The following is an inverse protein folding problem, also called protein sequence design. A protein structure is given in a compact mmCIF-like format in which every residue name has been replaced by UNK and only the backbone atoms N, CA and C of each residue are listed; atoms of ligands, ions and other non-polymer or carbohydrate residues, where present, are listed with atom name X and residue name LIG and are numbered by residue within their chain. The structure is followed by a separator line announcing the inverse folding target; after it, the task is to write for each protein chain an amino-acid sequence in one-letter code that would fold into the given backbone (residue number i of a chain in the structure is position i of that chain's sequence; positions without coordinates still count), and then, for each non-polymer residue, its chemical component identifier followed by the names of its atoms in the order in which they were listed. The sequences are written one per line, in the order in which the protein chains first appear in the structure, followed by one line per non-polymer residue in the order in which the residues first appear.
data_IF_753348551638
#
_entry.id   IF_753348551638
#
_cell.length_a   1.000
_cell.length_b   1.000
_cell.length_c   1.000
_cell.angle_alpha   90.00
_cell.angle_beta   90.00
_cell.angle_gamma   90.00
#
_symmetry.space_group_name_H-M   'P 1'
#
loop_
_entity.id
_entity.type
_entity.pdbx_description
1 polymer ?
#
# COMPACT_ATOMS: atom_id res chain seq x y z
N UNK A 1 22.75 18.36 25.37
CA UNK A 1 20.53 18.75 24.89
C UNK A 1 20.28 17.71 24.62
N UNK A 2 18.89 17.21 24.72
CA UNK A 2 18.47 16.05 23.82
C UNK A 2 17.90 16.91 22.56
N UNK A 3 18.62 15.83 21.44
CA UNK A 3 18.49 16.23 19.89
C UNK A 3 16.58 15.77 19.51
N UNK A 4 16.03 16.45 18.95
CA UNK A 4 15.04 16.45 18.66
C UNK A 4 14.80 15.77 17.60
N UNK A 5 14.77 14.34 17.42
CA UNK A 5 14.99 13.95 15.94
C UNK A 5 13.10 13.68 15.61
N UNK A 6 12.68 14.61 14.03
CA UNK A 6 11.67 15.37 14.21
C UNK A 6 11.00 13.90 13.56
N UNK A 7 9.99 13.68 13.97
CA UNK A 7 8.91 12.50 13.36
C UNK A 7 8.71 12.90 11.42
N UNK A 8 8.56 11.48 11.01
CA UNK A 8 7.91 11.88 10.04
C UNK A 8 7.52 12.82 9.62
N UNK A 9 7.83 14.01 8.98
CA UNK A 9 7.00 14.89 8.14
C UNK A 9 5.80 14.80 7.56
N UNK A 10 4.53 14.07 8.07
CA UNK A 10 3.83 13.66 7.91
C UNK A 10 3.43 14.20 5.74
N UNK A 11 2.79 13.14 5.06
CA UNK A 11 2.62 13.85 3.90
C UNK A 11 0.87 14.65 4.34
N UNK A 12 0.69 15.61 5.58
CA UNK A 12 -0.27 16.10 5.73
C UNK A 12 -0.07 17.66 5.10
N UNK A 13 0.34 17.74 4.12
CA UNK A 13 0.43 19.35 3.66
C UNK A 13 -0.51 18.58 2.33
N UNK A 14 -0.41 17.35 1.75
CA UNK A 14 -0.44 16.93 0.43
C UNK A 14 -2.07 15.92 1.50
N UNK A 15 -1.90 14.75 1.86
CA UNK A 15 -2.56 14.03 2.18
C UNK A 15 -4.39 14.04 2.47
N UNK A 16 -4.42 15.57 3.61
CA UNK A 16 -5.93 16.33 3.96
C UNK A 16 -5.78 17.65 3.13
N UNK A 17 -5.40 17.75 2.21
CA UNK A 17 -5.87 18.18 0.78
C UNK A 17 -6.31 17.97 -0.07
N UNK A 18 -5.74 16.70 -0.46
CA UNK A 18 -6.44 15.62 -1.21
C UNK A 18 -7.23 14.47 -0.42
N UNK A 19 -7.28 14.52 0.78
CA UNK A 19 -8.95 13.50 1.28
C UNK A 19 -9.95 15.19 1.34
N UNK A 20 -9.85 16.59 1.57
CA UNK A 20 -10.38 17.44 1.10
C UNK A 20 -10.69 17.87 -0.08
N UNK A 21 -10.05 18.07 -0.93
CA UNK A 21 -9.94 17.83 -2.65
C UNK A 21 -10.85 16.90 -3.11
N UNK A 22 -10.33 15.73 -2.43
CA UNK A 22 -11.79 14.30 -2.57
C UNK A 22 -13.07 14.47 -1.84
N UNK A 23 -13.29 15.17 -0.68
CA UNK A 23 -14.43 14.82 -0.21
C UNK A 23 -15.03 16.24 -0.76
N UNK A 24 -14.30 17.57 -1.11
CA UNK A 24 -15.03 18.37 -2.26
C UNK A 24 -15.76 17.88 -3.37
N UNK A 25 -14.95 17.06 -4.13
CA UNK A 25 -14.89 16.88 -5.55
C UNK A 25 -16.23 15.64 -5.18
N UNK A 26 -16.45 14.59 -4.59
CA UNK A 26 -17.72 13.54 -4.37
C UNK A 26 -18.66 14.11 -3.45
N UNK A 27 -18.28 15.12 -2.31
CA UNK A 27 -19.33 16.18 -1.71
C UNK A 27 -20.22 16.88 -2.47
N UNK A 28 -19.55 17.98 -3.25
CA UNK A 28 -19.91 18.96 -4.09
C UNK A 28 -21.04 18.55 -5.23
N UNK A 29 -20.95 17.14 -5.97
CA UNK A 29 -21.80 16.12 -6.86
C UNK A 29 -22.85 15.75 -6.13
N UNK A 30 -22.64 15.32 -5.08
CA UNK A 30 -23.35 14.40 -4.29
C UNK A 30 -24.66 14.96 -3.50
N UNK A 31 -23.81 16.47 -3.01
CA UNK A 31 -24.61 17.29 -2.14
C UNK A 31 -25.95 18.35 -3.31
N UNK A 32 -24.99 17.97 -4.54
CA UNK A 32 -26.37 18.52 -5.82
C UNK A 32 -27.03 17.33 -6.03
N UNK A 33 -26.66 16.66 -5.85
CA UNK A 33 -27.30 15.24 -6.14
C UNK A 33 -28.64 15.28 -4.90
N UNK A 34 -28.21 15.50 -4.07
CA UNK A 34 -29.46 15.74 -2.58
C UNK A 34 -30.29 16.80 -2.37
N UNK A 35 -29.56 17.61 -3.11
CA UNK A 35 -29.87 19.09 -2.88
C UNK A 35 -31.51 19.16 -3.83
N UNK A 36 -31.34 18.35 -5.03
CA UNK A 36 -31.98 18.55 -6.12
C UNK A 36 -33.06 16.95 -6.03
N UNK A 37 -32.59 16.20 -5.54
CA UNK A 37 -33.83 14.87 -4.57
C UNK A 37 -34.10 15.36 -3.78
N UNK A 38 -34.37 16.08 -3.05
CA UNK A 38 -34.83 16.45 -1.52
C UNK A 38 -33.91 18.20 -1.07
N UNK A 39 -35.08 18.70 -2.01
CA UNK A 39 -34.90 20.57 -1.53
C UNK A 39 -34.85 20.79 -0.40
N UNK A 40 -36.29 20.35 0.67
CA UNK A 40 -36.24 20.02 1.32
C UNK A 40 -35.39 19.95 2.83
N UNK A 41 -34.98 19.56 2.69
CA UNK A 41 -33.29 19.08 3.61
C UNK A 41 -32.05 19.75 3.35
N UNK A 42 -32.11 20.03 2.17
CA UNK A 42 -30.95 21.36 1.82
C UNK A 42 -30.04 21.60 2.56
N UNK A 43 -31.22 22.64 3.63
CA UNK A 43 -30.58 23.47 4.65
C UNK A 43 -29.76 22.97 5.74
N UNK A 44 -31.06 21.77 6.13
CA UNK A 44 -30.34 20.35 7.42
C UNK A 44 -29.26 19.92 6.57
N UNK A 45 -29.14 19.62 5.18
CA UNK A 45 -27.84 18.73 4.28
C UNK A 45 -26.54 19.43 4.63
N UNK A 46 -26.69 20.96 4.00
CA UNK A 46 -25.41 22.07 4.63
C UNK A 46 -24.72 22.03 5.63
N UNK A 47 -25.80 22.01 6.66
CA UNK A 47 -25.17 22.33 8.28
C UNK A 47 -24.52 20.73 8.17
N UNK A 48 -25.14 19.64 8.37
CA UNK A 48 -24.85 18.22 8.89
C UNK A 48 -23.47 17.45 7.81
N UNK A 49 -23.20 18.51 6.59
CA UNK A 49 -21.96 18.11 6.09
C UNK A 49 -20.62 18.97 6.47
N UNK A 50 -21.24 20.57 7.34
CA UNK A 50 -20.17 21.43 7.00
C UNK A 50 -19.93 20.76 8.92
N UNK A 51 -21.01 19.86 9.62
CA UNK A 51 -20.59 19.30 11.13
C UNK A 51 -19.57 18.37 10.69
N UNK A 52 -20.20 17.58 9.44
CA UNK A 52 -19.20 16.04 9.21
C UNK A 52 -17.78 16.21 8.45
N UNK A 53 -17.70 17.30 7.98
CA UNK A 53 -16.41 18.00 7.57
C UNK A 53 -15.48 18.25 8.96
N UNK A 54 -16.15 19.04 9.85
CA UNK A 54 -15.15 19.72 10.90
C UNK A 54 -15.13 18.26 11.98
N UNK A 55 -15.88 17.47 12.18
CA UNK A 55 -15.42 16.61 12.89
C UNK A 55 -14.72 15.48 12.09
N UNK A 56 -14.40 15.74 10.79
CA UNK A 56 -13.55 14.50 9.99
C UNK A 56 -11.98 14.97 9.75
N UNK A 57 -12.04 16.63 10.58
CA UNK A 57 -11.06 17.11 10.42
C UNK A 57 -10.36 17.28 11.42
N UNK A 58 -10.96 17.00 12.82
CA UNK A 58 -10.45 16.85 14.16
C UNK A 58 -10.44 15.67 14.17
N UNK A 59 -11.35 14.59 14.11
CA UNK A 59 -10.72 13.18 14.32
C UNK A 59 -9.63 12.79 13.43
N UNK A 60 -9.23 13.40 12.06
CA UNK A 60 -8.00 13.30 11.21
C UNK A 60 -6.87 13.91 12.18
N UNK A 61 -6.82 15.14 12.64
CA UNK A 61 -5.85 15.63 13.33
C UNK A 61 -5.63 15.16 14.74
N UNK A 62 -6.42 14.45 15.32
CA UNK A 62 -6.66 13.30 16.75
C UNK A 62 -5.67 12.65 16.12
N UNK A 63 -5.98 11.70 15.29
CA UNK A 63 -5.18 10.21 14.58
C UNK A 63 -3.97 10.85 14.13
N UNK A 64 -3.79 12.14 13.70
CA UNK A 64 -2.64 12.44 13.03
C UNK A 64 -1.36 12.85 14.41
N UNK A 65 -1.89 13.42 15.37
CA UNK A 65 -1.30 13.77 16.39
C UNK A 65 -0.95 12.56 17.62
N UNK A 66 -2.05 11.22 17.52
CA UNK A 66 -1.38 10.16 18.20
C UNK A 66 -0.16 9.18 17.18
N UNK A 67 -0.44 9.73 16.27
CA UNK A 67 0.12 8.49 15.05
C UNK A 67 1.55 9.61 14.65
N UNK A 68 1.70 10.48 14.72
CA UNK A 68 3.39 11.05 14.57
C UNK A 68 3.71 12.07 16.12
N UNK A 69 3.95 11.01 17.21
CA UNK A 69 4.63 11.25 18.29
C UNK A 69 6.01 11.69 18.13
N UNK A 70 6.73 12.31 18.83
CA UNK A 70 8.09 13.15 18.96
C UNK A 70 9.32 12.14 19.86
N UNK A 71 10.40 11.88 18.48
CA UNK A 71 10.96 10.88 19.37
C UNK A 71 12.25 12.15 19.52
N UNK A 72 12.72 12.14 21.00
CA UNK A 72 13.95 12.84 21.26
C UNK A 72 14.54 12.16 22.35
N UNK A 73 16.28 12.11 21.62
CA UNK A 73 17.23 11.28 22.22
C UNK A 73 18.15 12.30 23.14
N UNK A 74 18.60 12.12 24.15
CA UNK A 74 19.49 12.52 24.62
C UNK A 74 20.44 11.51 25.13
N UNK A 75 21.82 10.62 24.39
CA UNK A 75 22.53 9.59 24.58
C UNK A 75 23.41 10.31 25.68
N UNK A 76 23.50 11.60 26.16
CA UNK A 76 24.69 11.80 27.61
C UNK A 76 23.57 11.49 28.85
N UNK A 77 22.53 11.08 29.10
CA UNK A 77 21.79 10.79 30.24
C UNK A 77 20.91 9.60 29.45
N UNK A 78 21.84 8.76 28.61
CA UNK A 78 21.44 7.50 28.54
C UNK A 78 19.72 7.43 28.23
N UNK A 79 19.06 8.17 27.48
CA UNK A 79 17.62 8.45 27.51
C UNK A 79 17.19 8.44 26.30
N UNK A 80 15.38 7.61 25.92
CA UNK A 80 14.61 8.19 25.06
C UNK A 80 13.47 8.73 25.34
N UNK A 81 13.32 9.54 24.74
CA UNK A 81 11.46 9.88 25.07
C UNK A 81 10.75 9.55 23.32
N UNK A 82 9.84 8.72 24.08
CA UNK A 82 8.86 8.10 23.19
C UNK A 82 7.40 8.98 23.62
N UNK A 83 7.33 10.03 22.27
CA UNK A 83 5.96 10.60 23.41
C UNK A 83 5.93 11.28 24.36
N UNK A 84 4.97 10.89 25.80
CA UNK A 84 5.29 11.53 26.71
C UNK A 84 6.00 11.21 28.00
N UNK A 85 6.65 9.85 27.53
CA UNK A 85 7.18 9.16 28.32
C UNK A 85 9.00 8.90 28.27
N UNK A 86 9.36 9.27 29.17
CA UNK A 86 10.94 8.78 28.98
C UNK A 86 11.75 7.39 29.25
N UNK A 87 12.68 6.93 28.92
CA UNK A 87 12.70 5.46 28.95
C UNK A 87 13.98 5.57 28.82
N UNK A 88 14.79 4.61 29.24
CA UNK A 88 16.19 4.20 29.11
C UNK A 88 16.61 3.38 27.62
N UNK A 89 17.75 4.05 26.75
CA UNK A 89 18.09 3.55 25.44
C UNK A 89 17.91 2.19 25.57
N UNK A 90 18.30 1.20 26.26
CA UNK A 90 18.10 -0.21 26.21
C UNK A 90 16.15 -0.97 26.15
N UNK A 91 15.95 0.24 26.48
CA UNK A 91 14.42 -0.11 26.90
C UNK A 91 13.63 -0.35 25.13
N UNK A 92 14.64 0.18 23.95
CA UNK A 92 14.42 -0.03 22.64
C UNK A 92 14.59 -1.36 22.35
N UNK A 93 13.89 -2.19 21.96
CA UNK A 93 13.83 -3.62 21.81
C UNK A 93 13.60 -4.06 20.19
N UNK A 94 12.74 -3.73 19.58
CA UNK A 94 12.17 -3.24 18.44
C UNK A 94 12.38 -2.35 17.33
N UNK A 95 12.87 -2.66 16.26
CA UNK A 95 12.57 -1.60 15.07
C UNK A 95 12.06 -2.21 13.94
N UNK A 96 11.02 -1.54 12.82
CA UNK A 96 10.66 -2.12 11.78
C UNK A 96 10.52 -1.14 10.66
N UNK A 97 11.53 -1.69 9.45
CA UNK A 97 12.12 -0.89 8.70
C UNK A 97 10.86 -0.71 7.87
N UNK A 98 10.67 0.49 6.88
CA UNK A 98 9.69 0.70 5.53
C UNK A 98 10.25 1.72 5.03
N UNK A 99 10.16 1.48 3.85
CA UNK A 99 10.39 1.85 2.28
C UNK A 99 9.14 2.04 1.34
N UNK A 100 8.53 3.34 1.68
CA UNK A 100 7.47 3.76 0.69
C UNK A 100 7.91 3.97 -0.62
N UNK A 101 8.00 3.86 -1.69
CA UNK A 101 8.24 3.95 -3.54
C UNK A 101 7.13 4.30 -4.14
N UNK A 102 6.86 5.80 -4.57
CA UNK A 102 5.76 5.75 -5.86
C UNK A 102 5.98 7.01 -6.58
N UNK A 103 6.00 7.07 -7.91
CA UNK A 103 5.97 7.86 -8.55
C UNK A 103 7.42 8.61 -8.45
N UNK A 104 7.72 10.17 -8.52
CA UNK A 104 9.03 10.90 -7.66
C UNK A 104 8.90 10.91 -6.16
N UNK A 105 8.56 9.82 -5.57
CA UNK A 105 8.32 9.61 -3.90
C UNK A 105 9.30 8.96 -3.73
N UNK A 106 10.15 8.47 -3.04
CA UNK A 106 10.92 8.13 -2.18
C UNK A 106 11.11 8.18 -0.74
N UNK A 107 10.71 7.39 0.07
CA UNK A 107 11.01 7.48 1.61
C UNK A 107 11.25 6.13 2.56
N UNK A 108 12.46 6.54 3.44
CA UNK A 108 12.73 5.31 4.04
C UNK A 108 12.04 5.75 5.74
N UNK A 109 11.67 5.04 6.23
CA UNK A 109 10.54 5.09 7.96
C UNK A 109 11.48 3.98 8.62
N UNK A 110 11.24 4.36 10.59
CA UNK A 110 11.78 3.53 10.78
C UNK A 110 10.28 3.81 11.88
N UNK A 111 10.01 2.39 12.52
CA UNK A 111 8.69 2.45 13.68
C UNK A 111 9.85 2.16 14.68
N UNK A 112 9.99 2.78 15.92
CA UNK A 112 11.33 2.12 16.62
C UNK A 112 9.86 1.84 18.12
N UNK A 113 10.18 0.70 18.92
CA UNK A 113 9.32 0.25 19.46
C UNK A 113 9.85 0.10 21.19
N UNK A 114 9.36 0.67 22.13
CA UNK A 114 10.30 -0.18 23.26
C UNK A 114 9.38 -1.30 23.67
N UNK A 115 9.88 -1.89 25.09
CA UNK A 115 9.47 -3.11 25.79
C UNK A 115 7.95 -2.51 26.32
N UNK A 116 7.86 -1.61 26.31
CA UNK A 116 6.50 -0.87 27.56
C UNK A 116 5.51 -0.94 26.45
N UNK A 117 5.43 -1.06 24.82
CA UNK A 117 4.78 -0.60 23.86
C UNK A 117 4.59 0.86 22.96
N UNK A 118 5.22 1.37 24.06
CA UNK A 118 5.33 2.98 23.46
C UNK A 118 6.08 2.57 22.18
N UNK A 119 5.45 3.32 21.09
CA UNK A 119 6.86 3.26 19.56
C UNK A 119 5.92 4.49 19.20
N UNK A 120 7.13 5.26 17.86
CA UNK A 120 7.33 6.59 17.72
C UNK A 120 7.81 5.96 15.86
N UNK A 121 7.38 7.02 14.72
CA UNK A 121 7.79 6.67 13.33
C UNK A 121 8.36 7.91 12.92
N UNK A 122 10.06 7.74 12.52
CA UNK A 122 10.66 8.28 11.91
C UNK A 122 11.22 8.10 10.58
N UNK A 123 11.07 9.61 9.76
CA UNK A 123 11.74 9.65 8.64
C UNK A 123 12.99 9.67 8.20
N UNK A 124 13.59 9.00 8.04
CA UNK A 124 15.12 8.25 7.46
C UNK A 124 15.53 9.13 6.74
N UNK A 125 15.12 8.76 5.18
CA UNK A 125 14.90 9.51 4.18
C UNK A 125 14.12 9.75 3.26
N UNK A 126 14.36 10.96 2.67
CA UNK A 126 13.11 11.21 1.98
C UNK A 126 12.99 12.02 0.55
N UNK A 127 12.11 11.86 -0.42
CA UNK A 127 11.84 12.67 -1.41
C UNK A 127 10.56 12.87 -1.98
N UNK A 128 9.60 14.42 -1.45
CA UNK A 128 10.33 15.37 -1.82
C UNK A 128 10.65 16.42 -0.35
N UNK A 129 9.94 15.64 0.71
CA UNK A 129 10.41 15.10 2.02
C UNK A 129 11.17 15.69 2.46
N UNK A 130 12.24 16.62 3.05
CA UNK A 130 13.74 16.40 3.84
C UNK A 130 13.28 15.36 5.01
N UNK A 131 14.72 14.48 4.87
CA UNK A 131 14.65 12.99 6.26
C UNK A 131 15.21 13.81 7.23
N UNK A 132 16.06 13.29 7.67
CA UNK A 132 16.96 13.57 8.73
C UNK A 132 17.58 14.37 8.08
N UNK A 133 18.30 15.25 9.08
CA UNK A 133 19.79 16.31 8.93
C UNK A 133 20.82 14.62 10.15
N UNK A 134 21.64 15.46 9.22
CA UNK A 134 23.36 14.69 9.80
C UNK A 134 23.51 14.29 11.41
N UNK A 135 23.26 15.67 11.95
CA UNK A 135 23.20 15.21 13.49
C UNK A 135 22.20 14.43 13.69
N UNK A 136 20.76 14.33 12.93
CA UNK A 136 19.85 13.56 13.80
C UNK A 136 19.96 11.88 13.75
N UNK A 137 20.54 11.93 12.27
CA UNK A 137 20.99 10.83 11.98
C UNK A 137 22.13 10.06 12.79
N UNK A 138 23.47 11.08 13.21
CA UNK A 138 24.21 10.44 13.90
C UNK A 138 23.78 10.16 15.71
N UNK A 139 22.28 10.87 15.72
CA UNK A 139 21.89 11.00 17.15
C UNK A 139 21.17 9.28 17.17
N UNK A 140 20.37 9.31 16.28
CA UNK A 140 19.66 7.96 15.73
C UNK A 140 20.62 6.60 15.68
N UNK A 141 21.71 6.48 14.73
CA UNK A 141 22.95 5.71 15.15
C UNK A 141 23.25 5.29 16.16
N UNK A 142 23.58 6.40 17.49
CA UNK A 142 23.76 5.94 18.61
C UNK A 142 23.03 5.69 19.53
N UNK A 143 21.59 5.89 19.60
CA UNK A 143 20.54 5.05 19.39
C UNK A 143 20.69 4.12 19.60
N UNK A 144 20.49 3.63 18.48
CA UNK A 144 20.45 1.75 17.94
C UNK A 144 21.69 1.58 18.48
N UNK A 145 23.25 1.89 18.64
CA UNK A 145 24.18 1.13 18.83
C UNK A 145 23.77 0.83 20.19
N UNK A 146 23.20 1.85 21.66
CA UNK A 146 23.05 1.52 22.67
C UNK A 146 21.79 0.94 23.32
N UNK A 147 20.94 0.60 22.15
CA UNK A 147 19.78 -0.06 22.61
C UNK A 147 19.75 -1.80 22.78
N UNK A 148 18.25 -2.00 23.09
CA UNK A 148 18.27 -3.39 23.52
C UNK A 148 18.21 -4.17 22.57
N UNK A 149 17.87 -3.75 21.08
CA UNK A 149 18.09 -4.81 20.06
C UNK A 149 18.56 -5.73 19.83
N UNK A 150 18.27 -7.05 19.21
CA UNK A 150 18.58 -7.91 18.90
C UNK A 150 20.06 -7.82 17.68
N UNK A 151 20.76 -8.49 17.81
CA UNK A 151 22.07 -8.29 16.52
C UNK A 151 21.33 -8.38 15.23
N UNK A 152 20.70 -9.51 15.04
CA UNK A 152 19.85 -9.98 14.02
C UNK A 152 18.17 -10.23 13.96
N UNK A 153 17.74 -9.73 13.64
CA UNK A 153 15.85 -9.71 14.01
C UNK A 153 15.25 -11.05 13.51
N UNK A 154 16.11 -12.15 12.10
CA UNK A 154 15.76 -13.13 11.97
C UNK A 154 17.12 -14.20 11.77
N UNK A 155 17.83 -14.27 12.59
CA UNK A 155 18.84 -14.65 12.64
C UNK A 155 20.08 -14.59 10.94
N UNK A 156 19.50 -13.83 10.14
CA UNK A 156 19.85 -13.96 8.92
C UNK A 156 21.39 -12.59 9.01
N UNK A 157 22.26 -12.69 8.12
CA UNK A 157 23.27 -11.79 7.90
C UNK A 157 22.61 -9.63 7.79
N UNK A 158 23.37 -8.89 8.23
CA UNK A 158 23.08 -7.23 7.70
C UNK A 158 22.43 -7.20 6.48
N UNK A 159 23.17 -8.18 5.66
CA UNK A 159 22.62 -7.58 4.19
C UNK A 159 21.52 -8.38 3.69
N UNK A 160 21.67 -9.77 4.28
CA UNK A 160 20.22 -10.36 3.80
C UNK A 160 19.04 -9.80 4.22
N UNK A 161 19.12 -9.29 5.87
CA UNK A 161 18.13 -8.55 6.18
C UNK A 161 17.42 -7.21 5.42
N UNK A 162 18.56 -6.71 5.12
CA UNK A 162 18.51 -4.88 4.33
C UNK A 162 17.75 -5.32 2.81
N UNK A 163 18.42 -6.50 2.36
CA UNK A 163 18.26 -6.79 0.87
C UNK A 163 16.21 -7.45 1.48
N UNK A 164 15.90 -8.30 2.02
CA UNK A 164 14.66 -9.16 2.58
C UNK A 164 13.76 -7.90 2.65
N UNK A 165 14.17 -6.89 3.51
CA UNK A 165 13.46 -5.98 4.17
C UNK A 165 13.19 -4.86 2.33
N UNK A 166 14.20 -4.55 1.86
CA UNK A 166 13.84 -3.72 0.67
C UNK A 166 13.18 -4.46 -0.46
N UNK A 167 13.08 -5.67 -0.27
CA UNK A 167 12.30 -6.70 -1.70
C UNK A 167 10.63 -6.18 -0.73
N UNK A 168 10.45 -5.95 0.71
CA UNK A 168 9.41 -6.02 1.45
C UNK A 168 8.88 -4.30 1.39
N UNK A 169 9.71 -3.67 0.71
CA UNK A 169 9.88 -2.15 1.22
C UNK A 169 8.31 -1.21 0.87
N UNK A 170 7.76 -2.16 0.24
CA UNK A 170 6.23 -0.94 -0.68
C UNK A 170 5.06 -2.07 -0.04
N UNK A 171 5.12 -3.01 0.77
CA UNK A 171 4.34 -3.98 1.47
C UNK A 171 4.11 -3.48 2.94
N UNK A 172 5.02 -4.36 3.33
CA UNK A 172 5.02 -3.89 4.85
C UNK A 172 6.45 -3.57 5.83
N UNK A 173 6.05 -3.15 6.91
CA UNK A 173 7.48 -2.93 7.99
C UNK A 173 8.01 -3.91 8.24
N UNK A 174 8.94 -4.41 7.55
CA UNK A 174 9.93 -5.67 8.23
C UNK A 174 10.70 -5.34 9.36
N UNK A 175 10.83 -6.50 10.71
CA UNK A 175 11.44 -5.96 11.52
C UNK A 175 13.31 -6.13 11.21
N UNK A 176 13.92 -5.47 11.82
CA UNK A 176 15.46 -5.21 11.34
C UNK A 176 16.54 -5.45 12.59
N UNK A 177 17.45 -6.22 12.90
CA UNK A 177 18.32 -6.19 13.88
C UNK A 177 18.98 -5.08 13.52
N UNK A 178 19.73 -5.10 15.22
CA UNK A 178 20.86 -3.98 15.46
C UNK A 178 21.92 -3.95 14.34
N UNK A 179 22.59 -4.94 13.40
CA UNK A 179 23.95 -4.76 12.83
C UNK A 179 23.07 -4.32 11.60
N UNK A 180 21.89 -4.89 10.98
CA UNK A 180 21.65 -4.27 10.04
C UNK A 180 21.07 -2.80 9.74
N UNK A 181 20.67 -2.32 10.35
CA UNK A 181 19.75 -0.99 11.13
C UNK A 181 21.18 -0.20 11.44
N UNK A 182 22.19 -0.38 11.48
CA UNK A 182 23.86 0.05 11.85
C UNK A 182 24.44 0.51 10.39
N UNK A 183 23.93 -0.29 9.74
CA UNK A 183 25.27 -0.28 8.58
C UNK A 183 24.19 0.56 7.45
N UNK A 184 22.88 0.37 7.93
CA UNK A 184 21.92 1.34 6.69
C UNK A 184 22.20 2.72 7.24
N UNK A 185 21.81 3.24 8.36
CA UNK A 185 22.72 4.48 9.07
C UNK A 185 23.62 4.79 8.54
N UNK A 186 24.84 3.85 8.71
CA UNK A 186 25.99 4.38 8.13
C UNK A 186 26.13 4.91 6.64
N UNK A 187 25.52 4.19 5.61
CA UNK A 187 25.11 4.77 4.39
C UNK A 187 24.15 6.04 4.53
N UNK A 188 23.19 6.19 5.22
CA UNK A 188 22.62 7.54 5.41
C UNK A 188 23.80 8.88 5.60
N UNK A 189 24.23 8.20 6.65
CA UNK A 189 25.15 9.71 7.34
C UNK A 189 26.33 9.51 6.40
N UNK A 190 26.89 8.86 5.55
CA UNK A 190 27.54 9.30 4.35
C UNK A 190 27.28 9.96 3.33
N UNK A 191 25.81 9.83 2.71
CA UNK A 191 25.11 10.19 1.93
C UNK A 191 24.63 11.56 2.38
N UNK A 192 24.55 11.89 3.50
CA UNK A 192 24.37 13.61 4.50
C UNK A 192 25.76 14.39 4.52
N UNK A 193 26.54 13.56 3.80
CA UNK A 193 28.08 13.96 4.09
C UNK A 193 29.12 13.78 5.36
N UNK A 194 28.49 12.81 6.27
CA UNK A 194 29.11 12.34 7.06
C UNK A 194 30.63 12.10 6.78
N UNK A 195 31.75 11.86 8.09
CA UNK A 195 32.55 10.89 7.80
C UNK A 195 32.40 9.13 7.77
N UNK A 196 33.20 8.60 7.23
CA UNK A 196 33.16 7.25 7.87
C UNK A 196 33.43 6.47 8.76
N UNK A 197 32.10 6.28 9.93
CA UNK A 197 32.71 5.89 11.17
C UNK A 197 33.27 4.20 11.09
N UNK A 198 33.16 3.57 9.89
CA UNK A 198 33.95 1.96 9.86
C UNK A 198 35.37 1.44 9.56
N UNK A 199 35.78 2.66 9.05
CA UNK A 199 37.47 2.62 8.99
C UNK A 199 37.77 1.78 10.20
N UNK A 200 37.63 1.07 11.21
CA UNK A 200 37.90 0.16 12.32
C UNK A 200 38.15 -1.66 12.32
N UNK A 201 37.40 -1.91 11.28
CA UNK A 201 37.28 -3.80 11.79
C UNK A 201 37.11 -4.09 10.04
N UNK A 202 38.07 -5.06 10.42
CA UNK A 202 37.95 -5.73 9.35
C UNK A 202 36.74 -7.14 9.05
N UNK A 203 36.33 -7.09 8.14
CA UNK A 203 35.09 -7.73 7.75
C UNK A 203 35.19 -9.60 7.99
N UNK A 204 34.34 -10.06 8.54
CA UNK A 204 34.56 -11.95 8.96
C UNK A 204 34.02 -12.11 7.35
N UNK A 205 33.97 -13.65 7.39
CA UNK A 205 33.49 -14.35 5.78
C UNK A 205 32.49 -14.78 6.46
N UNK A 206 31.11 -14.58 5.55
CA UNK A 206 29.88 -15.34 5.74
C UNK A 206 30.08 -16.85 5.67
N UNK A 207 29.37 -17.63 6.52
CA UNK A 207 28.91 -19.06 6.45
C UNK A 207 28.33 -19.62 5.35
N UNK A 208 28.66 -19.91 4.37
CA UNK A 208 27.75 -20.61 3.40
C UNK A 208 26.93 -22.09 3.95
N UNK A 209 25.90 -21.79 3.82
CA UNK A 209 24.74 -23.30 3.81
C UNK A 209 23.67 -22.94 4.99
N UNK A 210 22.69 -22.38 4.48
CA UNK A 210 21.33 -22.64 4.98
C UNK A 210 20.49 -23.29 4.01
N UNK A 211 19.93 -24.51 4.44
CA UNK A 211 18.82 -25.69 3.35
C UNK A 211 17.51 -24.90 3.22
N UNK A 212 17.54 -24.79 1.79
CA UNK A 212 16.15 -24.17 0.98
C UNK A 212 15.08 -24.92 2.20
N UNK A 213 14.10 -24.40 2.02
CA UNK A 213 12.58 -24.98 2.38
C UNK A 213 12.21 -25.97 1.34
N UNK A 214 12.15 -27.07 2.02
CA UNK A 214 11.22 -27.98 0.91
C UNK A 214 9.57 -27.97 0.58
N UNK A 215 9.75 -27.42 -0.85
CA UNK A 215 8.62 -27.09 -1.37
C UNK A 215 7.88 -28.25 -2.08
N UNK A 216 6.87 -28.47 -1.13
CA UNK A 216 5.32 -30.08 -1.06
C UNK A 216 5.41 -29.74 -2.61
N UNK A 217 6.02 -30.94 -3.50
CA UNK A 217 5.67 -30.83 -4.91
C UNK A 217 4.16 -30.73 -5.31
N UNK A 218 3.39 -29.83 -4.82
CA UNK A 218 1.65 -29.92 -5.36
C UNK A 218 1.58 -30.32 -6.82
N UNK A 219 0.78 -31.24 -6.79
CA UNK A 219 0.18 -31.56 -8.53
C UNK A 219 -0.23 -30.40 -9.51
N UNK A 220 0.38 -30.11 -10.49
CA UNK A 220 0.04 -29.09 -11.50
C UNK A 220 -0.98 -29.18 -11.98
N UNK A 221 -1.79 -28.61 -10.94
CA UNK A 221 -3.23 -27.88 -11.43
C UNK A 221 -3.34 -26.90 -12.48
N UNK A 222 -2.88 -27.30 -13.28
CA UNK A 222 -2.51 -26.47 -14.35
C UNK A 222 -3.39 -26.85 -16.03
N UNK A 223 -4.33 -26.08 -16.71
CA UNK A 223 -4.84 -26.55 -17.75
C UNK A 223 -3.84 -26.99 -18.94
N UNK A 224 -3.69 -28.61 -19.62
CA UNK A 224 -3.50 -28.97 -20.84
C UNK A 224 -2.36 -27.88 -21.57
N UNK A 225 -3.30 -26.73 -21.77
CA UNK A 225 -2.63 -25.84 -22.50
C UNK A 225 -1.47 -25.08 -21.75
N UNK A 226 -1.72 -24.77 -20.72
CA UNK A 226 -0.73 -23.90 -19.98
C UNK A 226 0.48 -24.32 -19.60
N UNK A 227 0.39 -26.42 -19.10
CA UNK A 227 1.40 -26.94 -19.53
C UNK A 227 2.56 -27.13 -20.41
N UNK A 228 1.54 -27.41 -21.78
CA UNK A 228 2.61 -26.98 -22.86
C UNK A 228 3.70 -25.70 -23.31
N UNK A 229 2.48 -24.61 -22.57
CA UNK A 229 3.02 -23.26 -22.98
C UNK A 229 4.40 -23.80 -21.12
N UNK A 230 3.78 -23.74 -20.49
CA UNK A 230 5.18 -23.62 -19.46
C UNK A 230 6.38 -24.72 -19.86
N UNK A 231 6.44 -25.89 -20.78
CA UNK A 231 7.83 -26.69 -21.28
C UNK A 231 7.98 -25.87 -22.07
N UNK A 232 6.78 -25.22 -22.73
CA UNK A 232 8.02 -24.42 -23.84
C UNK A 232 8.76 -22.77 -23.12
N UNK A 233 8.46 -22.74 -22.34
CA UNK A 233 9.24 -21.59 -21.87
C UNK A 233 10.16 -21.53 -20.76
N UNK A 234 10.12 -23.14 -19.98
CA UNK A 234 11.04 -23.51 -19.37
C UNK A 234 12.11 -23.62 -20.33
N UNK A 235 11.89 -24.30 -21.49
CA UNK A 235 12.94 -24.69 -23.01
C UNK A 235 13.62 -23.19 -23.32
N UNK A 236 12.53 -22.08 -23.44
CA UNK A 236 13.15 -21.04 -24.29
C UNK A 236 14.07 -19.95 -22.88
N UNK A 237 13.44 -20.63 -21.50
CA UNK A 237 14.20 -19.64 -20.54
C UNK A 237 15.89 -20.65 -20.10
N UNK A 238 15.80 -21.88 -20.63
CA UNK A 238 16.93 -22.60 -20.62
C UNK A 238 18.00 -21.92 -21.70
N UNK A 239 17.37 -21.36 -22.97
CA UNK A 239 18.54 -20.57 -23.69
C UNK A 239 18.58 -19.38 -23.61
N UNK A 240 17.78 -18.46 -23.68
CA UNK A 240 18.31 -16.85 -23.65
C UNK A 240 17.10 -16.24 -22.40
N UNK A 241 17.18 -15.48 -21.73
CA UNK A 241 16.15 -14.79 -21.20
C UNK A 241 15.07 -14.16 -21.65
N UNK A 242 15.47 -13.83 -22.99
CA UNK A 242 15.04 -12.62 -23.89
C UNK A 242 13.87 -13.64 -24.42
N UNK A 243 14.40 -15.16 -24.78
CA UNK A 243 13.39 -15.72 -26.05
C UNK A 243 12.13 -15.70 -24.82
N UNK A 244 12.51 -16.02 -23.61
CA UNK A 244 11.37 -16.29 -22.58
C UNK A 244 10.58 -14.89 -22.73
N UNK A 245 10.52 -14.12 -22.40
CA UNK A 245 10.18 -12.77 -22.64
C UNK A 245 9.50 -12.53 -24.04
N UNK A 246 9.87 -12.96 -25.06
CA UNK A 246 8.68 -13.13 -26.18
C UNK A 246 7.68 -13.93 -26.41
N UNK A 247 8.04 -15.27 -25.79
CA UNK A 247 7.06 -16.17 -25.35
C UNK A 247 5.71 -15.50 -24.22
N UNK A 248 6.59 -14.81 -23.42
CA UNK A 248 5.52 -14.50 -22.33
C UNK A 248 4.24 -13.02 -22.95
N UNK A 249 4.88 -12.32 -23.96
CA UNK A 249 4.11 -11.10 -24.88
C UNK A 249 3.16 -12.06 -25.93
N UNK A 250 4.08 -13.17 -25.98
CA UNK A 250 2.71 -14.40 -27.65
C UNK A 250 1.91 -14.68 -26.71
N UNK A 251 1.82 -15.36 -25.40
CA UNK A 251 1.04 -15.80 -24.34
C UNK A 251 -0.60 -15.30 -24.69
N UNK A 252 -2.06 -16.01 -24.92
CA UNK A 252 -2.86 -15.52 -25.55
C UNK A 252 -3.58 -14.63 -24.95
N UNK A 253 -3.85 -13.40 -25.60
CA UNK A 253 -4.33 -12.26 -24.92
C UNK A 253 -5.56 -11.68 -24.30
N UNK A 254 -6.30 -13.24 -24.14
CA UNK A 254 -7.70 -12.89 -24.19
C UNK A 254 -7.89 -12.05 -22.86
N UNK A 255 -7.05 -12.18 -21.33
CA UNK A 255 -7.40 -11.76 -20.61
C UNK A 255 -6.63 -10.14 -19.97
N UNK A 256 -5.89 -10.00 -21.24
CA UNK A 256 -5.19 -8.43 -21.53
C UNK A 256 -5.59 -7.88 -22.43
N UNK A 257 -6.64 -8.30 -23.03
CA UNK A 257 -7.54 -7.90 -24.34
C UNK A 257 -9.00 -7.86 -23.69
N UNK A 258 -9.39 -8.43 -22.93
CA UNK A 258 -10.51 -7.87 -21.77
C UNK A 258 -10.39 -7.22 -21.23
N UNK A 259 -9.20 -6.97 -20.41
CA UNK A 259 -8.37 -5.90 -19.64
C UNK A 259 -8.66 -4.23 -20.61
N UNK A 260 -7.97 -4.39 -21.56
CA UNK A 260 -7.35 -3.30 -22.72
C UNK A 260 -9.09 -3.10 -22.93
N UNK A 261 -10.24 -3.57 -23.53
CA UNK A 261 -11.24 -3.44 -23.73
C UNK A 261 -11.96 -2.82 -22.54
N UNK A 262 -11.77 -3.44 -21.02
CA UNK A 262 -12.70 -2.70 -20.52
C UNK A 262 -12.12 -1.77 -19.78
N UNK A 263 -11.04 -1.19 -19.94
CA UNK A 263 -10.22 -0.11 -19.60
C UNK A 263 -10.30 0.81 -20.78
N UNK A 264 -11.01 0.77 -22.08
CA UNK A 264 -11.31 1.44 -23.07
C UNK A 264 -12.94 1.69 -22.50
N UNK A 265 -13.66 0.68 -22.50
CA UNK A 265 -15.35 1.31 -21.78
C UNK A 265 -15.39 2.38 -20.73
N UNK A 266 -14.34 2.14 -19.95
CA UNK A 266 -14.46 2.97 -18.43
C UNK A 266 -13.83 4.36 -19.01
N UNK A 267 -12.66 4.19 -19.71
CA UNK A 267 -12.58 5.86 -20.24
C UNK A 267 -13.70 6.44 -21.10
N UNK A 268 -14.54 5.71 -22.15
CA UNK A 268 -15.74 6.17 -22.51
C UNK A 268 -16.90 6.79 -21.30
N UNK A 269 -17.30 5.84 -20.55
CA UNK A 269 -17.73 6.18 -19.77
C UNK A 269 -17.43 7.36 -18.95
N UNK A 270 -16.13 7.63 -18.62
CA UNK A 270 -16.00 8.95 -18.07
C UNK A 270 -15.92 10.01 -18.91
N UNK A 271 -15.60 9.74 -20.10
CA UNK A 271 -16.16 11.15 -20.82
C UNK A 271 -17.42 11.04 -21.58
N UNK A 272 -18.53 10.19 -21.16
CA UNK A 272 -19.43 10.58 -21.48
C UNK A 272 -20.57 11.15 -20.01
N UNK A 273 -19.60 10.81 -19.18
CA UNK A 273 -20.17 11.20 -17.47
C UNK A 273 -19.56 12.93 -17.59
N UNK A 274 -18.58 13.43 -17.96
CA UNK A 274 -17.95 14.72 -18.39
C UNK A 274 -18.75 15.63 -19.29
N UNK A 275 -19.35 15.01 -20.61
CA UNK A 275 -19.86 15.52 -21.37
C UNK A 275 -21.55 15.55 -20.48
N UNK A 276 -22.18 14.57 -20.20
CA UNK A 276 -23.43 14.92 -19.72
C UNK A 276 -23.63 15.63 -18.02
N UNK A 277 -22.14 16.05 -17.74
CA UNK A 277 -22.16 16.99 -16.25
C UNK A 277 -22.07 18.31 -16.85
N UNK A 278 -21.30 18.54 -18.13
CA UNK A 278 -21.28 20.21 -18.35
C UNK A 278 -22.34 20.41 -18.73
N UNK A 279 -23.22 19.66 -19.98
CA UNK A 279 -24.61 19.67 -20.92
C UNK A 279 -25.19 20.05 -19.75
N UNK A 280 -25.43 19.40 -18.50
CA UNK A 280 -26.33 19.77 -17.43
C UNK A 280 -26.29 21.49 -16.66
N UNK A 281 -24.68 21.43 -16.96
CA UNK A 281 -24.94 22.75 -15.82
C UNK A 281 -24.72 23.81 -17.21
N UNK A 282 -24.82 23.67 -18.36
CA UNK A 282 -24.78 24.75 -18.97
C UNK A 282 -25.82 24.90 -19.68
N UNK A 283 -26.65 24.03 -20.46
CA UNK A 283 -28.20 24.25 -20.61
C UNK A 283 -29.58 24.77 -19.98
N UNK A 284 -29.38 23.73 -18.97
CA UNK A 284 -30.34 23.85 -18.12
C UNK A 284 -30.24 23.86 -16.29
N UNK A 285 -29.36 24.82 -15.72
CA UNK A 285 -29.39 25.26 -15.08
C UNK A 285 -29.51 24.60 -13.41
N UNK A 286 -29.72 23.24 -13.90
CA UNK A 286 -29.54 22.09 -13.31
C UNK A 286 -29.98 21.21 -14.05
N UNK A 287 -29.66 19.78 -13.68
CA UNK A 287 -29.89 18.42 -14.64
C UNK A 287 -31.01 17.95 -14.46
N UNK A 288 -31.70 18.34 -15.99
CA UNK A 288 -32.62 17.11 -16.71
C UNK A 288 -32.77 15.82 -16.77
N UNK A 289 -33.91 14.69 -17.17
CA UNK A 289 -34.26 13.81 -16.21
C UNK A 289 -32.93 13.27 -17.60
N UNK A 290 -32.94 13.33 -19.04
CA UNK A 290 -31.73 13.07 -20.08
C UNK A 290 -30.30 13.17 -19.31
N UNK A 291 -30.01 14.58 -18.84
CA UNK A 291 -28.67 14.41 -18.65
C UNK A 291 -28.88 13.60 -17.46
N UNK A 292 -29.42 13.48 -15.87
CA UNK A 292 -29.51 12.31 -15.00
C UNK A 292 -29.52 11.06 -15.74
N UNK A 293 -30.30 10.61 -16.82
CA UNK A 293 -29.94 9.30 -17.11
C UNK A 293 -28.81 9.18 -17.82
N UNK A 294 -27.93 9.68 -18.26
CA UNK A 294 -26.87 9.41 -19.00
C UNK A 294 -25.58 9.80 -18.24
N UNK A 295 -25.73 10.75 -16.91
CA UNK A 295 -24.83 10.33 -15.98
C UNK A 295 -24.74 8.93 -15.18
N UNK A 296 -26.30 8.59 -14.90
CA UNK A 296 -26.47 7.29 -14.37
C UNK A 296 -25.93 5.86 -15.16
N UNK A 297 -26.21 5.92 -16.26
CA UNK A 297 -25.74 4.87 -17.20
C UNK A 297 -24.13 4.76 -17.53
N UNK A 298 -23.40 5.74 -17.77
CA UNK A 298 -22.22 6.27 -17.55
C UNK A 298 -21.50 5.73 -16.49
N UNK A 299 -21.71 6.28 -15.55
CA UNK A 299 -21.48 5.39 -13.78
C UNK A 299 -21.73 4.30 -13.83
N UNK A 300 -22.68 3.40 -14.09
CA UNK A 300 -23.04 1.75 -14.17
C UNK A 300 -21.97 1.44 -15.37
N UNK A 301 -21.95 1.54 -16.46
CA UNK A 301 -21.15 1.15 -17.52
C UNK A 301 -19.76 0.84 -17.12
N UNK A 302 -19.23 2.45 -16.25
CA UNK A 302 -17.90 2.49 -15.94
C UNK A 302 -17.33 1.86 -14.72
N UNK A 303 -18.65 1.43 -13.64
CA UNK A 303 -17.91 0.77 -12.80
C UNK A 303 -18.24 -0.77 -13.13
N UNK A 304 -18.84 -1.41 -14.25
CA UNK A 304 -18.74 -2.73 -14.50
C UNK A 304 -17.55 -2.61 -15.19
N UNK A 305 -16.89 -2.00 -15.75
CA UNK A 305 -16.36 -2.36 -16.72
C UNK A 305 -14.86 -2.09 -15.59
N UNK A 306 -14.37 -1.17 -15.07
CA UNK A 306 -13.75 -1.02 -13.81
C UNK A 306 -13.51 -2.53 -13.50
N UNK A 307 -14.72 -3.29 -12.30
CA UNK A 307 -14.61 -4.36 -12.21
C UNK A 307 -13.92 -5.34 -13.16
N UNK A 308 -15.02 -5.60 -14.42
CA UNK A 308 -13.93 -6.61 -15.31
C UNK A 308 -13.12 -6.17 -15.85
N UNK A 309 -12.33 -5.36 -15.47
CA UNK A 309 -10.71 -4.83 -16.01
C UNK A 309 -9.88 -5.18 -15.01
N UNK A 310 -10.37 -5.13 -13.56
CA UNK A 310 -9.90 -5.88 -12.08
C UNK A 310 -9.89 -6.90 -12.39
N UNK A 311 -11.12 -7.86 -12.97
CA UNK A 311 -10.98 -9.26 -12.12
C UNK A 311 -10.06 -9.93 -13.86
N UNK A 312 -9.92 -9.31 -14.60
CA UNK A 312 -9.14 -9.79 -15.80
C UNK A 312 -7.72 -9.48 -15.70
N UNK A 313 -6.90 -8.22 -14.98
CA UNK A 313 -5.78 -8.27 -14.46
C UNK A 313 -5.64 -9.05 -13.73
N UNK A 314 -6.37 -8.92 -12.24
CA UNK A 314 -5.71 -9.93 -11.13
C UNK A 314 -5.86 -11.31 -12.05
N UNK A 315 -6.51 -12.08 -12.43
CA UNK A 315 -6.29 -13.34 -13.22
C UNK A 315 -5.23 -13.68 -14.59
N UNK A 316 -4.83 -12.87 -14.98
CA UNK A 316 -3.51 -12.80 -15.68
C UNK A 316 -2.02 -12.32 -14.86
N UNK A 317 -2.32 -11.98 -13.64
CA UNK A 317 -1.09 -11.62 -12.78
C UNK A 317 -1.18 -13.43 -12.18
N UNK A 318 -2.00 -13.36 -11.37
CA UNK A 318 -2.05 -15.10 -10.88
C UNK A 318 -1.93 -16.33 -11.72
N UNK A 319 -1.74 -16.08 -12.82
CA UNK A 319 -1.52 -17.13 -13.90
C UNK A 319 0.28 -17.27 -14.15
N UNK A 320 0.53 -15.56 -14.47
CA UNK A 320 2.13 -15.63 -14.32
C UNK A 320 2.44 -15.79 -13.11
N UNK A 321 2.01 -15.51 -11.70
CA UNK A 321 2.54 -16.25 -10.45
C UNK A 321 2.45 -17.99 -10.59
N UNK A 322 2.02 -18.54 -10.88
CA UNK A 322 1.64 -19.69 -10.93
C UNK A 322 2.87 -20.36 -11.84
N UNK A 323 2.79 -19.92 -13.36
CA UNK A 323 3.61 -20.48 -14.07
C UNK A 323 5.21 -20.17 -13.54
N UNK A 324 5.30 -18.75 -12.65
CA UNK A 324 6.87 -18.77 -11.93
C UNK A 324 7.21 -19.96 -10.93
N UNK A 325 6.29 -20.13 -10.22
CA UNK A 325 6.55 -20.93 -9.45
C UNK A 325 6.74 -22.15 -9.37
N UNK A 326 5.92 -22.68 -10.45
CA UNK A 326 6.20 -24.12 -11.29
C UNK A 326 7.46 -23.81 -12.22
N UNK A 327 7.99 -23.21 -12.89
CA UNK A 327 9.14 -23.10 -13.50
C UNK A 327 10.41 -22.64 -12.51
N UNK A 328 10.19 -22.36 -10.72
CA UNK A 328 11.24 -22.33 -9.95
C UNK A 328 11.27 -24.16 -9.24
N UNK A 329 10.05 -24.64 -9.01
CA UNK A 329 9.92 -25.75 -8.83
C UNK A 329 10.19 -27.11 -9.77
N UNK A 330 10.18 -26.80 -11.45
CA UNK A 330 10.91 -27.79 -11.67
C UNK A 330 11.91 -28.22 -11.74
N UNK A 331 12.85 -27.35 -11.20
CA UNK A 331 14.45 -27.90 -11.76
C UNK A 331 15.25 -26.77 -9.72
N UNK A 332 16.08 -27.51 -8.79
CA UNK A 332 16.16 -27.28 -7.89
C UNK A 332 17.45 -26.07 -7.94
N UNK A 333 18.35 -25.96 -8.85
CA UNK A 333 19.17 -25.07 -9.68
C UNK A 333 18.25 -23.47 -10.19
N UNK A 334 17.12 -23.78 -10.28
CA UNK A 334 16.66 -22.39 -10.72
C UNK A 334 16.30 -21.95 -9.17
N UNK A 335 16.01 -22.30 -8.27
CA UNK A 335 16.07 -21.65 -6.71
C UNK A 335 17.41 -20.92 -6.75
N UNK A 336 17.97 -21.49 -6.51
CA UNK A 336 19.48 -20.64 -6.64
C UNK A 336 19.67 -19.70 -7.52
N UNK A 337 19.08 -19.21 -8.78
CA UNK A 337 19.51 -18.80 -9.79
C UNK A 337 18.36 -17.62 -9.41
N UNK A 338 17.24 -17.92 -9.18
CA UNK A 338 15.67 -17.08 -8.40
C UNK A 338 15.16 -16.64 -9.76
N UNK A 339 14.40 -16.02 -9.89
CA UNK A 339 12.79 -16.20 -10.60
C UNK A 339 13.49 -15.31 -12.06
N UNK A 340 13.12 -15.74 -12.91
CA UNK A 340 13.54 -14.87 -14.65
C UNK A 340 12.94 -13.29 -14.34
N UNK A 341 13.76 -12.35 -15.43
CA UNK A 341 13.40 -11.01 -15.19
C UNK A 341 12.11 -10.69 -15.73
N UNK A 342 11.22 -11.49 -16.85
CA UNK A 342 9.81 -11.53 -16.99
C UNK A 342 8.83 -11.40 -15.83
N UNK A 343 9.15 -12.26 -14.54
CA UNK A 343 8.37 -12.96 -13.60
C UNK A 343 8.79 -12.05 -12.02
N UNK A 344 9.88 -11.31 -12.25
CA UNK A 344 9.95 -10.06 -11.56
C UNK A 344 8.72 -9.28 -10.60
N UNK A 345 8.71 -8.49 -11.84
CA UNK A 345 7.20 -7.36 -11.56
C UNK A 345 6.18 -8.00 -11.09
N UNK A 346 5.87 -9.25 -12.10
CA UNK A 346 4.45 -10.03 -11.67
C UNK A 346 4.50 -10.77 -10.19
N UNK A 347 5.68 -11.19 -9.78
CA UNK A 347 5.61 -11.64 -8.47
C UNK A 347 5.70 -10.90 -7.28
N UNK A 348 5.84 -9.27 -7.35
CA UNK A 348 5.79 -8.20 -6.50
C UNK A 348 4.16 -7.87 -6.35
N UNK A 349 3.36 -8.17 -7.34
CA UNK A 349 2.14 -7.82 -7.64
C UNK A 349 0.81 -8.86 -7.30
N UNK A 350 0.58 -8.08 -5.26
CA UNK A 350 -0.37 -9.33 -4.88
C UNK A 350 -1.57 -9.51 -5.35
N UNK A 351 -1.91 -9.09 -6.71
CA UNK A 351 -3.71 -9.13 -7.76
C UNK A 351 -4.33 -9.11 -6.71
N UNK A 352 -4.38 -7.81 -6.54
CA UNK A 352 -5.50 -7.29 -5.40
C UNK A 352 -6.36 -6.41 -6.14
N UNK A 353 -6.14 -5.98 -7.19
CA UNK A 353 -7.12 -5.03 -8.03
C UNK A 353 -8.85 -5.20 -7.46
N UNK A 354 -9.13 -6.16 -7.82
CA UNK A 354 -10.71 -6.61 -7.81
C UNK A 354 -11.15 -6.04 -6.23
N UNK A 355 -10.23 -6.84 -4.92
CA UNK A 355 -10.30 -7.16 -3.80
C UNK A 355 -9.79 -5.47 -3.31
N UNK A 356 -9.17 -4.71 -3.91
CA UNK A 356 -9.29 -3.37 -3.69
C UNK A 356 -10.17 -2.57 -4.21
N UNK A 357 -10.74 -2.91 -5.14
CA UNK A 357 -12.00 -1.90 -5.67
C UNK A 357 -12.88 -2.29 -4.58
N UNK A 358 -13.65 -3.50 -4.43
CA UNK A 358 -14.69 -3.74 -3.16
C UNK A 358 -14.21 -3.04 -1.90
N UNK A 359 -12.97 -3.17 -1.24
CA UNK A 359 -12.50 -2.22 -0.18
C UNK A 359 -12.88 -0.82 -0.50
N UNK A 360 -12.58 -0.27 -1.05
CA UNK A 360 -13.27 1.00 -1.59
C UNK A 360 -14.36 1.61 -2.26
N UNK A 361 -15.19 1.02 -2.63
CA UNK A 361 -16.64 0.88 -2.85
C UNK A 361 -17.28 0.73 -1.80
N UNK A 362 -16.93 -0.82 -1.27
CA UNK A 362 -17.57 -1.26 0.26
C UNK A 362 -17.83 0.02 0.94
N UNK A 363 -16.74 0.69 1.18
CA UNK A 363 -16.05 1.71 2.29
C UNK A 363 -17.07 2.83 1.56
N UNK A 364 -16.73 3.55 1.15
CA UNK A 364 -17.68 4.96 0.05
C UNK A 364 -19.31 4.43 0.19
N UNK A 365 -19.67 3.30 -0.19
CA UNK A 365 -21.16 2.99 -0.56
C UNK A 365 -21.86 3.01 0.77
N UNK A 366 -20.89 1.78 1.64
CA UNK A 366 -20.97 1.95 3.26
C UNK A 366 -21.32 3.22 4.25
N UNK A 367 -20.39 3.67 3.83
CA UNK A 367 -20.17 5.47 4.51
C UNK A 367 -21.38 6.30 3.93
N UNK A 368 -21.89 5.93 2.86
CA UNK A 368 -22.90 7.20 2.24
C UNK A 368 -24.07 6.10 2.69
N UNK A 369 -24.59 4.88 2.75
CA UNK A 369 -25.64 4.08 3.19
C UNK A 369 -26.00 4.80 4.75
N UNK A 370 -25.05 4.78 5.72
CA UNK A 370 -24.86 4.90 6.89
C UNK A 370 -25.53 6.15 7.31
N UNK A 371 -24.68 7.22 6.55
CA UNK A 371 -24.98 8.48 6.83
C UNK A 371 -26.28 8.55 6.15
N UNK A 372 -27.17 8.89 5.30
CA UNK A 372 -27.82 8.96 4.73
C UNK A 372 -29.56 8.18 5.29
N UNK A 373 -28.89 6.84 6.09
CA UNK A 373 -30.26 6.10 7.09
C UNK A 373 -30.31 6.50 8.23
N UNK A 374 -29.25 7.38 9.20
CA UNK A 374 -29.02 8.59 10.28
C UNK A 374 -29.76 9.75 9.66
N UNK A 375 -29.60 10.18 8.59
CA UNK A 375 -30.20 11.55 8.33
C UNK A 375 -31.83 11.43 8.33
N UNK A 376 -32.15 10.67 7.32
CA UNK A 376 -33.84 10.01 6.85
C UNK A 376 -34.51 9.81 8.07
N UNK A 377 -33.48 9.17 9.30
CA UNK A 377 -34.08 8.56 10.59
C UNK A 377 -33.97 9.83 11.66
N UNK A 378 -33.25 11.23 11.47
CA UNK A 378 -33.84 12.18 12.14
C UNK A 378 -34.47 13.21 11.62
N UNK A 379 -34.92 12.63 10.70
CA UNK A 379 -36.00 13.88 9.92
C UNK A 379 -37.30 13.38 9.49
N UNK A 380 -37.20 11.90 9.35
CA UNK A 380 -38.44 11.41 9.01
C UNK A 380 -39.99 11.62 10.00
N UNK A 381 -40.66 12.00 9.43
CA UNK A 381 -41.88 11.73 10.38
C UNK A 381 -42.68 10.67 9.58
N UNK A 382 -42.82 10.31 8.31
CA UNK A 382 -43.55 9.38 7.32
C UNK A 382 -42.78 7.87 7.92
N UNK A 383 -44.01 7.00 7.90
CA UNK A 383 -43.59 5.98 8.51
C UNK A 383 -42.55 4.97 6.91
N UNK A 384 -43.17 5.28 5.83
CA UNK A 384 -42.19 4.79 4.42
C UNK A 384 -40.87 4.93 4.51
N UNK A 385 -40.57 6.33 4.50
CA UNK A 385 -39.06 7.07 4.98
C UNK A 385 -38.19 6.36 5.99
N UNK A 386 -39.21 5.55 7.07
CA UNK A 386 -38.26 5.36 8.37
C UNK A 386 -37.73 4.02 7.95
N UNK A 387 -38.76 3.29 7.23
CA UNK A 387 -38.25 1.65 6.74
C UNK A 387 -37.00 2.08 5.99
N UNK A 388 -37.39 2.79 4.77
CA UNK A 388 -35.93 2.95 3.52
C UNK A 388 -34.77 3.22 4.37
N UNK A 389 -34.72 4.43 5.36
CA UNK A 389 -33.50 4.93 5.88
C UNK A 389 -33.06 3.43 6.75
N UNK A 390 -33.77 2.66 7.20
CA UNK A 390 -32.91 1.56 7.96
C UNK A 390 -32.81 0.37 7.42
N UNK A 391 -33.41 0.29 5.84
CA UNK A 391 -32.50 -0.23 4.75
C UNK A 391 -31.12 0.07 4.46
N UNK A 392 -30.93 1.11 3.97
CA UNK A 392 -29.87 2.07 3.66
C UNK A 392 -29.03 1.73 4.78
N UNK A 393 -29.57 2.20 6.20
CA UNK A 393 -28.78 1.94 7.05
C UNK A 393 -27.95 0.40 7.32
N UNK A 394 -28.64 -0.60 7.48
CA UNK A 394 -28.07 -1.81 7.45
C UNK A 394 -27.64 -2.46 6.37
N UNK A 395 -27.84 -2.03 4.66
CA UNK A 395 -26.90 -2.29 3.53
C UNK A 395 -25.88 -1.45 3.84
N UNK A 396 -25.73 -0.70 3.90
CA UNK A 396 -24.64 0.49 4.54
C UNK A 396 -23.88 -0.16 5.57
N UNK A 397 -24.25 -0.41 6.38
CA UNK A 397 -23.18 -1.04 7.84
C UNK A 397 -23.00 -2.35 6.79
N UNK A 398 -23.14 -3.29 6.61
CA UNK A 398 -23.23 -4.08 5.64
C UNK A 398 -21.86 -3.97 4.96
N UNK A 399 -22.28 -2.83 3.90
CA UNK A 399 -21.25 -2.61 3.03
C UNK A 399 -19.59 -2.21 3.44
N UNK A 400 -19.94 -1.32 4.71
CA UNK A 400 -18.64 -0.99 5.35
C UNK A 400 -17.98 -2.04 6.16
N UNK A 401 -18.58 -2.89 6.71
CA UNK A 401 -17.84 -4.07 7.38
C UNK A 401 -17.03 -4.88 5.91
N UNK A 402 -17.84 -5.49 4.99
CA UNK A 402 -16.71 -5.91 3.74
C UNK A 402 -16.04 -5.10 3.06
N UNK A 403 -16.33 -3.92 3.00
CA UNK A 403 -15.14 -2.55 2.89
C UNK A 403 -13.66 -3.09 3.68
N UNK A 404 -14.10 -2.69 4.61
CA UNK A 404 -12.88 -2.97 6.09
C UNK A 404 -12.78 -4.21 5.75
N UNK A 405 -13.14 -5.82 5.56
CA UNK A 405 -12.83 -6.56 5.60
C UNK A 405 -11.84 -7.10 4.59
N UNK A 406 -12.28 -6.81 3.47
CA UNK A 406 -11.60 -6.48 1.62
C UNK A 406 -10.19 -5.44 1.77
N UNK A 407 -10.21 -4.51 2.99
CA UNK A 407 -8.91 -4.11 3.09
C UNK A 407 -7.93 -4.54 3.76
N UNK A 408 -8.52 -5.33 4.99
CA UNK A 408 -7.85 -6.28 5.66
C UNK A 408 -6.74 -7.57 4.80
N UNK A 409 -7.93 -7.63 4.13
CA UNK A 409 -7.13 -9.05 3.19
C UNK A 409 -6.52 -8.44 2.11
N UNK A 410 -6.54 -7.35 1.89
CA UNK A 410 -5.83 -7.09 0.33
C UNK A 410 -4.45 -6.62 1.39
N UNK A 411 -4.46 -5.89 2.66
CA UNK A 411 -3.37 -6.17 3.50
C UNK A 411 -2.37 -7.33 3.93
N UNK A 412 -3.26 -8.56 3.79
CA UNK A 412 -2.54 -9.42 4.39
C UNK A 412 -2.11 -10.52 3.26
N UNK A 413 -2.87 -10.21 2.04
CA UNK A 413 -2.14 -10.68 0.76
C UNK A 413 -0.94 -10.23 0.22
N UNK A 414 -0.90 -8.91 -0.13
CA UNK A 414 0.59 -8.24 -0.19
C UNK A 414 1.74 -8.58 0.91
N UNK A 415 1.14 -9.20 2.08
CA UNK A 415 2.17 -9.11 2.84
C UNK A 415 2.85 -10.96 2.65
N UNK A 416 1.81 -11.72 2.52
CA UNK A 416 2.33 -13.21 2.17
C UNK A 416 2.87 -13.31 0.48
N UNK A 417 2.64 -12.14 0.02
CA UNK A 417 3.26 -12.44 -1.42
C UNK A 417 4.62 -11.91 -2.01
N UNK A 418 4.99 -10.60 -0.86
CA UNK A 418 6.31 -10.16 -0.67
C UNK A 418 7.09 -11.05 0.23
N UNK A 419 6.54 -11.78 1.59
CA UNK A 419 7.65 -13.10 1.92
C UNK A 419 8.03 -14.05 1.20
N UNK A 420 6.57 -14.19 0.07
CA UNK A 420 7.00 -15.44 -0.63
C UNK A 420 7.98 -14.85 -1.95
N UNK A 421 7.91 -13.93 -2.35
CA UNK A 421 8.95 -13.00 -3.49
C UNK A 421 10.25 -12.67 -2.23
N UNK A 422 10.44 -12.62 -1.48
CA UNK A 422 11.77 -12.89 -0.71
C UNK A 422 12.69 -14.33 -0.84
N UNK A 423 11.74 -15.16 -0.65
CA UNK A 423 12.20 -16.63 -0.67
C UNK A 423 12.25 -17.15 -2.23
N UNK A 424 11.73 -16.52 -3.10
CA UNK A 424 11.64 -17.12 -4.50
C UNK A 424 12.57 -16.28 -5.60
N UNK A 425 12.90 -14.94 -5.15
CA UNK A 425 13.84 -13.99 -5.83
C UNK A 425 15.42 -14.36 -6.00
N UNK A 426 16.01 -14.81 -5.04
CA UNK A 426 17.30 -15.74 -4.88
C UNK A 426 18.39 -14.58 -5.17
N UNK A 427 19.41 -15.33 -5.94
CA UNK A 427 20.54 -14.47 -6.03
C UNK A 427 20.06 -13.19 -6.90
N UNK A 428 19.32 -13.50 -8.51
CA UNK A 428 19.16 -12.83 -9.32
C UNK A 428 18.08 -11.40 -8.65
N UNK A 429 17.14 -11.72 -7.20
CA UNK A 429 16.44 -10.87 -6.59
C UNK A 429 17.72 -9.90 -6.37
N UNK A 430 18.62 -10.38 -5.46
CA UNK A 430 19.53 -9.38 -5.10
C UNK A 430 20.12 -8.83 -5.77
N UNK A 431 20.95 -9.55 -6.96
CA UNK A 431 21.28 -8.70 -8.04
C UNK A 431 20.30 -7.07 -8.71
N UNK A 432 19.48 -7.60 -8.95
CA UNK A 432 18.37 -7.05 -9.49
C UNK A 432 17.89 -5.49 -8.72
N UNK A 433 17.79 -5.52 -7.73
CA UNK A 433 17.50 -4.75 -6.78
C UNK A 433 18.66 -4.22 -5.40
N UNK A 434 19.85 -4.57 -5.29
CA UNK A 434 20.95 -4.57 -4.76
C UNK A 434 22.07 -3.39 -5.45
N UNK A 435 21.57 -3.27 -6.84
CA UNK A 435 22.29 -1.77 -7.23
C UNK A 435 21.02 -0.48 -6.83
N UNK A 436 21.34 -0.20 -5.75
CA UNK A 436 20.64 1.36 -5.04
C UNK A 436 21.80 2.07 -4.67
#
# INVERSE_FOLDING_TARGET
MPIVIQPAGAPVRRSPLTLLVFSVLVGLPLAGLIGALMPELAGGFVAAWAIAAVASGAILGVIMALMYRTLAVDLDRGVVRLGSGELPLSSVTAVKRSISSGGTAQYLHYRIAADTGASVRVLVFGRPFKGLALEQAVALRGLVERSGLPASASGASAESELLSGDSQANVAAAAIGRDALLLELDGVIRLLGGADPSQATPAAAVPEGAPAPASEATESGLAPEDEQRLRALVEALATDDDGAAQLIAAAPRTAANVAAAAAAAMWLAVAGFAVAFVWGITESGGFGDGALALLGWSAAIGAVALFVWAAAADRRTLRLQALGAEWLAADPRRAERGLPAPFLGVALDAANRLLGLCAYAGSVLGFLGVMLGIGMLATGDEPDLVVFAVVLLVVGAIALVLGIWAFVATHRRRKRAAAAFAALAGKRGELAYGRF
#
